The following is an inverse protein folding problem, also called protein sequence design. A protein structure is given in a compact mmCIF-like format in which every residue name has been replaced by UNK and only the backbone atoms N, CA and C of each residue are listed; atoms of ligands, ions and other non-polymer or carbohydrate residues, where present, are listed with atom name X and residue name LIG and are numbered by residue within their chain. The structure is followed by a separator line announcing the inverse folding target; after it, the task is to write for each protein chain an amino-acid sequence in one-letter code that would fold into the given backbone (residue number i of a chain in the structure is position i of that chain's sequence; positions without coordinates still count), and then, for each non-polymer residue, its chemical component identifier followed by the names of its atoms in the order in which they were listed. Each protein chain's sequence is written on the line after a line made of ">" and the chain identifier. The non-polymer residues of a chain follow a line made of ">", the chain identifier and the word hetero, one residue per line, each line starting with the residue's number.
data_IF_577073141965
#
_entry.id   IF_577073141965
#
_cell.length_a   1.000
_cell.length_b   1.000
_cell.length_c   1.000
_cell.angle_alpha   90.00
_cell.angle_beta   90.00
_cell.angle_gamma   90.00
#
_symmetry.space_group_name_H-M   'P 1'
#
loop_
_entity.id
_entity.type
_entity.pdbx_description
1 polymer ?
#
# COMPACT_ATOMS: atom_id res chain seq x y z
N UNK A 1 48.49 -39.62 -18.61
CA UNK A 1 47.05 -39.62 -17.30
C UNK A 1 45.69 -39.87 -18.44
N UNK A 2 45.14 -40.79 -18.39
CA UNK A 2 43.82 -40.54 -18.62
C UNK A 2 42.52 -40.50 -17.52
N UNK A 3 42.15 -38.82 -18.40
CA UNK A 3 41.30 -38.41 -17.11
C UNK A 3 39.75 -39.89 -16.85
N UNK A 4 39.74 -40.19 -15.57
CA UNK A 4 38.57 -40.93 -15.72
C UNK A 4 37.36 -40.11 -15.94
N UNK A 5 36.38 -41.25 -16.67
CA UNK A 5 35.30 -40.64 -16.74
C UNK A 5 34.34 -40.05 -15.62
N UNK A 6 34.39 -40.97 -14.64
CA UNK A 6 34.15 -40.31 -13.19
C UNK A 6 34.88 -38.94 -12.57
N UNK A 7 36.05 -38.53 -12.64
CA UNK A 7 36.29 -37.61 -12.22
C UNK A 7 35.74 -36.06 -12.90
N UNK A 8 35.48 -36.63 -14.78
CA UNK A 8 34.20 -35.09 -15.42
C UNK A 8 33.40 -34.98 -14.68
N UNK A 9 32.81 -36.28 -14.06
CA UNK A 9 31.36 -36.27 -13.38
C UNK A 9 31.49 -35.52 -12.28
N UNK A 10 32.56 -35.35 -11.09
CA UNK A 10 32.59 -35.37 -10.11
C UNK A 10 32.53 -33.73 -10.13
N UNK A 11 33.72 -33.53 -11.18
CA UNK A 11 33.90 -31.73 -11.54
C UNK A 11 32.65 -30.66 -11.79
N UNK A 12 31.92 -31.64 -12.98
CA UNK A 12 30.69 -30.87 -13.47
C UNK A 12 29.27 -30.78 -12.32
N UNK A 13 29.38 -31.62 -11.31
CA UNK A 13 28.77 -31.57 -10.05
C UNK A 13 29.23 -30.50 -9.06
N UNK A 14 30.26 -30.50 -8.95
CA UNK A 14 31.20 -29.51 -8.12
C UNK A 14 31.02 -28.17 -8.95
N UNK A 15 30.60 -27.65 -9.97
CA UNK A 15 30.50 -26.38 -10.88
C UNK A 15 28.74 -26.26 -10.47
N UNK A 16 28.09 -27.43 -10.50
CA UNK A 16 26.62 -26.90 -10.70
C UNK A 16 26.37 -26.67 -8.83
N UNK A 17 27.35 -27.17 -7.86
CA UNK A 17 26.97 -27.07 -6.51
C UNK A 17 27.50 -25.59 -6.40
N UNK A 18 28.39 -24.95 -7.23
CA UNK A 18 28.42 -23.35 -6.94
C UNK A 18 27.78 -22.81 -7.46
N UNK A 19 26.82 -23.00 -8.57
CA UNK A 19 25.96 -22.66 -9.41
C UNK A 19 24.91 -22.57 -8.53
N UNK A 20 24.65 -23.36 -8.05
CA UNK A 20 23.50 -23.49 -6.64
C UNK A 20 23.48 -22.73 -5.83
N UNK A 21 24.79 -22.91 -5.29
CA UNK A 21 24.57 -21.83 -3.87
C UNK A 21 24.83 -20.09 -4.12
N UNK A 22 25.05 -19.98 -5.70
CA UNK A 22 25.54 -18.25 -5.87
C UNK A 22 23.87 -18.45 -5.88
N UNK A 23 22.94 -18.88 -6.44
CA UNK A 23 21.27 -18.77 -7.23
C UNK A 23 20.69 -18.54 -5.66
N UNK A 24 21.15 -19.73 -4.85
CA UNK A 24 20.42 -19.08 -3.24
C UNK A 24 20.83 -18.05 -2.78
N UNK A 25 22.20 -17.88 -2.68
CA UNK A 25 22.43 -16.50 -2.15
C UNK A 25 21.83 -15.35 -3.00
N UNK A 26 21.87 -15.13 -4.08
CA UNK A 26 21.31 -14.39 -4.92
C UNK A 26 20.04 -13.77 -4.92
N UNK A 27 19.11 -14.73 -4.18
CA UNK A 27 17.98 -14.80 -4.49
C UNK A 27 17.45 -14.41 -2.03
N UNK A 28 18.66 -14.69 -1.83
CA UNK A 28 18.51 -14.45 -0.16
C UNK A 28 18.49 -12.41 -0.05
N UNK A 29 19.67 -11.92 -1.10
CA UNK A 29 19.86 -10.97 -1.13
C UNK A 29 18.48 -10.21 -1.52
N UNK A 30 18.05 -10.36 -2.85
CA UNK A 30 16.91 -10.12 -3.40
C UNK A 30 15.92 -9.88 -2.53
N UNK A 31 15.55 -11.08 -1.84
CA UNK A 31 14.03 -10.77 -0.10
C UNK A 31 14.93 -9.68 0.41
N UNK A 32 15.79 -9.90 1.31
CA UNK A 32 16.66 -8.96 2.60
C UNK A 32 16.64 -7.27 1.39
N UNK A 33 17.11 -7.28 -0.08
CA UNK A 33 16.39 -6.06 -0.27
C UNK A 33 14.89 -5.32 -0.40
N UNK A 34 14.58 -6.36 -0.60
CA UNK A 34 12.87 -6.12 -0.94
C UNK A 34 12.37 -6.02 0.73
N UNK A 35 12.76 -6.60 1.37
CA UNK A 35 12.16 -6.44 3.27
C UNK A 35 12.66 -5.00 3.82
N UNK A 36 14.08 -4.35 3.04
CA UNK A 36 14.54 -3.39 3.70
C UNK A 36 14.26 -2.20 2.84
N UNK A 37 13.27 -2.44 1.92
CA UNK A 37 12.51 -0.88 0.79
C UNK A 37 11.40 -1.22 1.71
N UNK A 38 10.51 -2.23 1.91
CA UNK A 38 9.42 -2.02 2.46
C UNK A 38 9.37 -1.27 3.73
N UNK A 39 10.16 -1.57 4.66
CA UNK A 39 10.33 -1.25 6.03
C UNK A 39 11.31 0.47 6.02
N UNK A 40 11.84 0.41 5.27
CA UNK A 40 12.10 1.99 4.87
C UNK A 40 10.29 3.06 4.39
N UNK A 41 9.62 2.22 3.42
CA UNK A 41 8.45 2.64 3.02
C UNK A 41 7.36 2.83 4.46
N UNK A 42 7.63 1.73 5.24
CA UNK A 42 6.61 2.14 6.49
C UNK A 42 7.07 3.37 7.24
N UNK A 43 8.28 3.26 7.49
CA UNK A 43 9.16 4.11 8.24
C UNK A 43 9.00 5.57 7.48
N UNK A 44 8.80 6.29 6.63
CA UNK A 44 8.42 7.27 6.11
C UNK A 44 6.99 7.41 6.34
N UNK A 45 5.95 6.46 5.89
CA UNK A 45 4.91 7.06 6.21
C UNK A 45 4.56 7.17 8.24
N UNK A 46 5.68 5.77 9.14
CA UNK A 46 4.94 6.35 10.59
C UNK A 46 5.59 8.08 10.37
N UNK A 47 6.56 8.59 9.99
CA UNK A 47 7.44 9.80 10.67
C UNK A 47 5.72 10.96 9.71
N UNK A 48 5.10 11.00 9.08
CA UNK A 48 4.06 11.47 8.45
C UNK A 48 2.72 11.00 9.25
N UNK A 49 2.59 10.00 10.22
CA UNK A 49 1.54 9.78 10.70
C UNK A 49 1.62 10.59 12.22
N UNK A 50 3.45 10.38 12.52
CA UNK A 50 3.38 11.17 13.89
C UNK A 50 3.49 12.73 13.53
N UNK A 51 3.36 12.96 12.31
CA UNK A 51 3.45 14.43 11.95
C UNK A 51 2.27 14.91 12.08
N UNK A 52 1.04 14.35 11.89
CA UNK A 52 -0.09 14.50 12.00
C UNK A 52 -0.75 14.17 13.14
N UNK A 53 0.09 13.40 13.72
CA UNK A 53 -1.07 12.65 15.20
C UNK A 53 -1.69 13.94 15.72
N UNK A 54 -1.24 15.33 15.81
CA UNK A 54 -2.32 15.92 16.66
C UNK A 54 -3.21 16.86 15.54
N UNK A 55 -3.29 16.80 14.58
CA UNK A 55 -4.47 16.92 13.48
C UNK A 55 -5.85 15.66 13.73
N UNK A 56 -5.30 14.66 13.96
CA UNK A 56 -6.35 13.31 14.29
C UNK A 56 -6.12 13.02 15.40
N UNK A 57 -6.20 13.91 16.36
CA UNK A 57 -6.69 13.65 17.96
C UNK A 57 -8.30 13.09 17.55
N UNK A 58 -8.95 12.25 18.53
CA UNK A 58 -10.15 11.74 18.66
C UNK A 58 -11.10 12.72 18.58
N UNK A 59 -11.36 13.88 19.48
CA UNK A 59 -12.16 15.03 19.80
C UNK A 59 -12.33 16.10 18.77
N UNK A 60 -11.26 15.70 17.48
CA UNK A 60 -10.60 16.54 16.29
C UNK A 60 -11.73 15.93 15.37
N UNK A 61 -11.26 15.24 15.38
CA UNK A 61 -11.51 14.18 13.68
C UNK A 61 -12.96 13.10 13.57
N UNK A 62 -13.14 12.96 14.98
CA UNK A 62 -14.53 11.64 15.02
C UNK A 62 -15.37 12.91 14.91
N UNK A 63 -15.65 14.32 15.45
CA UNK A 63 -17.20 14.86 14.86
C UNK A 63 -17.02 14.80 13.01
N UNK A 64 -16.28 15.29 12.55
CA UNK A 64 -15.92 15.70 11.12
C UNK A 64 -16.32 14.24 10.67
N UNK A 65 -15.93 12.79 10.83
CA UNK A 65 -16.34 11.82 10.50
C UNK A 65 -17.59 11.50 10.87
N UNK A 66 -18.41 11.69 11.91
CA UNK A 66 -19.83 11.62 11.96
C UNK A 66 -20.38 12.46 11.25
N UNK A 67 -20.20 13.44 11.29
CA UNK A 67 -21.06 14.74 10.11
C UNK A 67 -21.34 13.85 8.31
N UNK A 68 -19.89 12.79 8.21
CA UNK A 68 -20.39 12.28 7.15
C UNK A 68 -21.80 11.28 6.90
N UNK A 69 -22.03 11.04 7.98
CA UNK A 69 -23.31 9.84 8.12
C UNK A 69 -24.90 10.81 8.50
N UNK A 70 -24.30 11.93 8.89
CA UNK A 70 -25.76 12.97 9.22
C UNK A 70 -25.98 13.83 8.36
N UNK A 71 -26.91 15.07 8.16
CA UNK A 71 -27.20 15.69 6.72
C UNK A 71 -26.69 17.22 7.32
N UNK A 72 -25.57 17.25 8.18
CA UNK A 72 -24.81 18.13 8.58
C UNK A 72 -23.81 18.70 7.84
N UNK A 73 -23.33 20.21 7.50
CA UNK A 73 -22.58 20.57 6.21
C UNK A 73 -21.16 20.28 7.02
N UNK A 74 -19.68 20.41 6.39
CA UNK A 74 -18.78 20.12 7.43
C UNK A 74 -18.10 21.42 6.99
N UNK A 75 -17.60 21.77 7.49
CA UNK A 75 -16.78 23.51 7.42
C UNK A 75 -15.72 23.44 6.73
N UNK A 76 -14.70 24.48 6.23
CA UNK A 76 -13.95 24.39 5.58
C UNK A 76 -12.67 23.69 6.18
N UNK A 77 -12.82 23.94 7.11
CA UNK A 77 -11.28 23.91 8.07
C UNK A 77 -11.63 22.19 8.26
N UNK A 78 -13.00 21.33 8.51
CA UNK A 78 -13.31 20.45 8.31
C UNK A 78 -12.98 19.19 7.37
N UNK A 79 -13.40 19.78 6.12
CA UNK A 79 -13.32 19.41 4.69
C UNK A 79 -11.58 19.03 4.70
N UNK A 80 -10.92 19.98 4.90
CA UNK A 80 -9.59 19.99 4.77
C UNK A 80 -8.78 18.62 5.56
N UNK A 81 -9.18 19.25 6.55
CA UNK A 81 -8.90 18.03 8.07
C UNK A 81 -9.19 16.55 7.42
N UNK A 82 -10.50 15.84 6.73
CA UNK A 82 -11.16 14.91 6.26
C UNK A 82 -10.16 14.51 5.04
N UNK A 83 -9.34 15.47 4.62
CA UNK A 83 -8.89 15.54 2.89
C UNK A 83 -7.44 14.99 3.49
N UNK A 84 -7.13 15.44 4.53
CA UNK A 84 -5.33 14.99 5.39
C UNK A 84 -5.89 13.37 5.64
N UNK A 85 -6.46 13.72 6.54
CA UNK A 85 -6.96 12.12 6.92
C UNK A 85 -7.21 10.84 5.98
N UNK A 86 -7.75 11.30 4.57
CA UNK A 86 -8.10 10.51 3.92
C UNK A 86 -6.72 10.12 3.22
N UNK A 87 -6.13 11.23 2.75
CA UNK A 87 -4.84 10.86 1.88
C UNK A 87 -4.42 9.87 3.18
N UNK A 88 -4.13 9.92 4.30
CA UNK A 88 -2.84 9.39 5.01
C UNK A 88 -3.82 7.80 5.15
N UNK A 89 -4.79 7.12 5.10
CA UNK A 89 -5.35 6.12 5.03
C UNK A 89 -5.21 5.58 3.77
N UNK A 90 -5.43 6.22 2.45
CA UNK A 90 -5.12 5.31 1.00
C UNK A 90 -3.78 5.55 1.36
N UNK A 91 -2.88 6.80 1.78
CA UNK A 91 -1.15 6.34 1.66
C UNK A 91 -0.92 5.32 2.34
N UNK A 92 -1.50 4.39 3.47
CA UNK A 92 -1.68 3.12 4.42
C UNK A 92 -1.80 1.77 3.30
N UNK A 93 -2.95 2.00 2.84
CA UNK A 93 -3.41 0.86 1.68
C UNK A 93 -2.51 0.74 0.77
N UNK A 94 -2.05 2.36 0.24
CA UNK A 94 -0.90 1.66 -0.69
C UNK A 94 0.38 0.67 -0.65
N UNK A 95 0.78 1.60 0.72
CA UNK A 95 1.49 0.28 1.47
C UNK A 95 1.84 -0.81 1.48
N UNK A 96 0.47 -1.28 2.08
CA UNK A 96 -0.01 -2.69 2.25
C UNK A 96 -0.09 -3.31 0.75
N UNK A 97 -0.37 -3.03 -0.27
CA UNK A 97 -0.51 -2.96 -1.55
C UNK A 97 1.30 -3.17 -2.11
N UNK A 98 1.95 -2.32 -1.65
CA UNK A 98 3.18 -2.55 -1.96
C UNK A 98 3.89 -3.76 -1.13
N UNK A 99 3.79 -4.19 -0.38
CA UNK A 99 4.37 -5.09 0.17
C UNK A 99 3.57 -5.81 -0.55
N UNK A 100 1.85 -6.18 -0.58
CA UNK A 100 1.88 -7.69 -1.66
C UNK A 100 2.45 -7.93 -2.40
N UNK A 101 2.92 -6.68 -3.51
CA UNK A 101 3.51 -6.80 -4.56
C UNK A 101 4.64 -7.87 -4.53
N UNK A 102 5.79 -7.10 -3.57
CA UNK A 102 6.33 -7.74 -3.03
C UNK A 102 6.60 -9.30 -2.63
N UNK A 103 5.45 -9.89 -2.35
CA UNK A 103 4.85 -11.09 -2.36
C UNK A 103 5.39 -11.00 -0.15
N UNK A 104 5.35 -9.94 0.71
CA UNK A 104 5.91 -9.70 2.01
C UNK A 104 4.35 -9.94 2.63
N UNK A 105 3.58 -9.53 2.22
CA UNK A 105 1.79 -9.93 2.38
C UNK A 105 1.15 -10.72 1.85
N UNK A 106 0.08 -11.83 2.62
CA UNK A 106 -0.37 -12.53 2.06
C UNK A 106 -1.76 -12.14 0.79
N UNK A 107 -2.06 -12.78 0.32
CA UNK A 107 -3.42 -12.71 -0.20
C UNK A 107 -4.47 -12.60 0.12
N UNK A 108 -4.72 -13.25 1.49
CA UNK A 108 -5.90 -12.92 1.92
C UNK A 108 -5.91 -12.01 3.06
N UNK A 109 -4.71 -10.83 3.31
CA UNK A 109 -4.60 -9.64 3.80
C UNK A 109 -4.82 -8.35 2.96
N UNK A 110 -4.17 -9.04 1.61
CA UNK A 110 -4.83 -7.68 0.85
C UNK A 110 -6.22 -7.86 0.16
N UNK A 111 -6.80 -8.87 0.22
CA UNK A 111 -8.52 -9.41 0.02
C UNK A 111 -9.11 -8.80 0.74
N UNK A 112 -8.81 -8.69 2.57
CA UNK A 112 -8.95 -8.12 3.20
C UNK A 112 -9.13 -6.24 3.43
N UNK A 113 -8.04 -5.85 2.59
CA UNK A 113 -7.72 -4.62 2.80
C UNK A 113 -8.74 -4.17 1.52
N UNK A 114 -8.58 -4.81 0.67
CA UNK A 114 -9.85 -4.38 -0.78
C UNK A 114 -11.04 -4.52 -0.47
N UNK A 115 -11.70 -5.21 0.37
CA UNK A 115 -13.30 -5.12 0.94
C UNK A 115 -13.06 -4.01 1.86
N UNK A 116 -12.29 -3.86 2.84
CA UNK A 116 -12.00 -2.24 3.34
C UNK A 116 -12.16 -1.12 2.75
N UNK A 117 -11.48 -1.11 1.69
CA UNK A 117 -11.46 0.19 0.95
C UNK A 117 -13.03 0.27 -0.81
N UNK A 118 -13.47 -0.76 -0.06
CA UNK A 118 -14.71 -1.00 -1.03
C UNK A 118 -15.73 -0.18 0.19
N UNK A 119 -16.12 -0.80 1.57
CA UNK A 119 -16.62 -0.01 2.42
C UNK A 119 -16.20 1.18 2.24
N UNK A 120 -15.03 1.79 2.41
CA UNK A 120 -14.75 2.94 2.56
C UNK A 120 -15.21 3.64 1.52
N UNK A 121 -14.68 3.36 0.04
CA UNK A 121 -15.31 4.59 -0.76
C UNK A 121 -16.35 4.17 -1.29
N UNK A 122 -17.28 3.25 -0.28
CA UNK A 122 -19.24 3.58 -0.83
C UNK A 122 -19.49 5.00 -0.09
N UNK A 123 -18.92 5.64 0.84
CA UNK A 123 -18.96 7.14 1.41
C UNK A 123 -18.38 7.97 0.45
N UNK A 124 -19.35 8.95 0.03
CA UNK A 124 -19.64 9.70 -1.30
C UNK A 124 -17.87 10.90 -1.16
N UNK A 125 -17.81 11.69 0.19
CA UNK A 125 -16.37 12.12 0.71
C UNK A 125 -15.27 10.97 0.16
N UNK A 126 -15.30 9.96 0.63
CA UNK A 126 -14.16 9.04 0.28
C UNK A 126 -13.63 8.87 -1.20
N UNK A 127 -14.91 8.81 -2.12
CA UNK A 127 -14.77 8.38 -3.71
C UNK A 127 -14.53 9.95 -4.04
N UNK A 128 -14.56 10.98 -4.04
CA UNK A 128 -14.73 12.01 -4.35
C UNK A 128 -13.18 12.12 -4.12
N UNK A 129 -12.57 12.12 -3.08
CA UNK A 129 -10.96 12.16 -2.93
C UNK A 129 -10.12 11.23 -3.92
N UNK A 130 -10.11 10.11 -4.35
CA UNK A 130 -9.73 9.43 -5.30
C UNK A 130 -10.03 10.08 -6.61
N UNK A 131 -11.14 10.69 -6.93
CA UNK A 131 -11.34 11.19 -7.69
C UNK A 131 -10.49 11.98 -8.73
N UNK A 132 -10.11 12.84 -7.45
CA UNK A 132 -9.70 14.27 -7.30
C UNK A 132 -7.91 13.97 -7.27
N UNK A 133 -7.36 13.40 -6.49
CA UNK A 133 -6.21 13.08 -6.10
C UNK A 133 -5.63 11.90 -6.18
N UNK A 134 -6.33 10.62 -6.53
CA UNK A 134 -6.25 9.31 -6.49
C UNK A 134 -4.86 9.34 -7.06
N UNK A 135 -3.89 10.39 -8.44
CA UNK A 135 -3.01 10.35 -8.58
C UNK A 135 -2.14 10.42 -8.16
N UNK A 136 -2.00 10.77 -6.81
CA UNK A 136 -0.90 11.08 -5.52
C UNK A 136 -0.08 9.66 -5.25
N UNK A 137 -0.70 8.67 -5.40
CA UNK A 137 -0.68 7.25 -5.55
C UNK A 137 0.17 6.19 -6.48
N UNK A 138 0.84 5.43 -5.86
CA UNK A 138 1.75 4.65 -6.88
C UNK A 138 0.63 4.21 -8.21
N UNK A 139 0.86 4.32 -9.07
CA UNK A 139 -0.14 3.91 -10.41
C UNK A 139 -0.25 2.55 -10.54
N UNK A 140 0.13 1.67 -9.70
CA UNK A 140 -0.13 -0.13 -9.52
C UNK A 140 -1.05 0.14 -8.56
N UNK A 141 -1.11 0.69 -8.01
CA UNK A 141 -1.80 0.40 -6.79
C UNK A 141 -3.62 0.92 -7.31
N UNK A 142 -3.54 2.09 -8.01
CA UNK A 142 -4.82 2.70 -8.64
C UNK A 142 -5.06 1.48 -9.58
N UNK A 143 -4.43 1.30 -9.89
CA UNK A 143 -4.95 0.10 -11.08
C UNK A 143 -5.40 -0.82 -10.61
N UNK A 144 -4.90 -1.51 -9.66
CA UNK A 144 -5.31 -2.71 -8.49
C UNK A 144 -6.54 -2.75 -8.28
N UNK A 145 -7.01 -1.46 -7.75
CA UNK A 145 -8.37 -0.99 -7.57
C UNK A 145 -9.41 -0.18 -8.39
N UNK A 146 -8.88 -0.56 -9.54
CA UNK A 146 -9.93 0.67 -10.54
C UNK A 146 -11.32 0.38 -10.36
N UNK A 147 -11.59 -1.31 -10.43
CA UNK A 147 -12.88 -2.16 -10.34
C UNK A 147 -13.52 -1.40 -8.84
N UNK A 148 -13.23 -0.84 -8.05
CA UNK A 148 -13.40 -0.19 -6.69
C UNK A 148 -13.55 0.94 -6.63
N UNK A 149 -12.87 2.18 -7.62
CA UNK A 149 -13.10 3.31 -7.79
C UNK A 149 -14.01 3.45 -9.21
N UNK A 150 -14.60 2.46 -10.21
CA UNK A 150 -15.58 2.57 -10.95
C UNK A 150 -16.65 2.10 -10.14
N UNK A 151 -16.89 1.20 -9.28
CA UNK A 151 -18.36 0.88 -8.85
C UNK A 151 -18.89 2.06 -7.44
N UNK A 152 -17.64 2.65 -7.08
CA UNK A 152 -17.72 3.78 -5.95
C UNK A 152 -18.52 5.20 -6.91
N UNK A 153 -19.54 5.58 -5.99
CA UNK A 153 -20.54 6.80 -6.05
C UNK A 153 -19.70 7.92 -6.25
N UNK A 154 -20.24 8.86 -7.44
CA UNK A 154 -19.40 9.90 -8.34
C UNK A 154 -20.18 10.95 -6.91
N UNK A 155 -19.27 12.19 -6.49
CA UNK A 155 -20.03 13.20 -5.85
C UNK A 155 -19.15 14.45 -5.99
N UNK A 156 -19.75 15.40 -6.11
CA UNK A 156 -18.91 16.63 -5.99
C UNK A 156 -19.29 17.67 -5.14
N UNK A 157 -18.57 18.28 -4.29
CA UNK A 157 -18.75 19.21 -2.97
C UNK A 157 -17.86 18.75 -1.60
N UNK A 158 -17.66 17.42 -1.27
CA UNK A 158 -17.09 17.25 -0.04
C UNK A 158 -16.06 18.29 0.21
N UNK A 159 -15.60 18.31 -0.93
CA UNK A 159 -13.96 19.39 -0.59
C UNK A 159 -13.97 20.69 -1.63
N UNK A 160 -15.16 20.88 -2.09
CA UNK A 160 -14.64 22.39 -2.87
C UNK A 160 -15.51 23.09 -1.82
N UNK A 161 -14.65 23.69 -1.32
CA UNK A 161 -14.57 25.27 -0.35
C UNK A 161 -13.48 26.12 -0.66
#
# INVERSE_FOLDING_TARGET
>A
MKESKTGRWAQALGFLGVIASLLFVAYELKQSRDIATADVYLATLQLEMEAYGFLFAEDTIRPVVDKLYTDEELLPGERRLLLEFTDMWTSLSDAVHFQYQLGLVPEEVWEAERAHLTDLLAVQCYSEFFQQWGNRNRASFVADIADILEAAPRHEGCFDG
#
